data_IF_926548641012
#
_entry.id   IF_926548641012
#
_cell.length_a   1.000
_cell.length_b   1.000
_cell.length_c   1.000
_cell.angle_alpha   90.00
_cell.angle_beta   90.00
_cell.angle_gamma   90.00
#
_symmetry.space_group_name_H-M   'P 1'
#
loop_
_entity.id
_entity.type
_entity.pdbx_description
1 polymer ?
#
# COMPACT_ATOMS: atom_id res chain seq x y z
N UNK A 1 -19.80 -17.73 59.35
CA UNK A 1 -18.54 -18.57 58.10
C UNK A 1 -19.46 -18.28 56.82
N UNK A 2 -18.60 -17.79 55.98
CA UNK A 2 -18.90 -16.61 54.54
C UNK A 2 -19.66 -17.43 54.10
N UNK A 3 -20.25 -16.75 52.91
CA UNK A 3 -21.65 -16.97 51.77
C UNK A 3 -21.23 -17.62 50.64
N UNK A 4 -21.39 -18.18 50.14
CA UNK A 4 -20.73 -18.93 48.77
C UNK A 4 -20.56 -18.18 47.98
N UNK A 5 -19.94 -18.10 47.08
CA UNK A 5 -19.40 -16.62 46.02
C UNK A 5 -20.54 -17.51 44.66
N UNK A 6 -20.82 -16.14 43.88
CA UNK A 6 -21.34 -16.65 42.55
C UNK A 6 -20.32 -16.41 41.56
N UNK A 7 -20.03 -17.77 41.05
CA UNK A 7 -19.91 -18.39 39.95
C UNK A 7 -20.40 -17.37 38.64
N UNK A 8 -19.95 -16.05 37.92
CA UNK A 8 -20.02 -15.57 36.71
C UNK A 8 -19.40 -16.62 35.48
N UNK A 9 -20.00 -17.41 35.21
CA UNK A 9 -19.56 -18.22 33.81
C UNK A 9 -18.80 -17.27 33.05
N UNK A 10 -17.41 -16.94 32.80
CA UNK A 10 -16.77 -16.59 30.82
C UNK A 10 -16.86 -17.55 30.47
N UNK A 11 -18.22 -16.20 29.64
CA UNK A 11 -18.27 -17.10 28.29
C UNK A 11 -17.07 -16.74 27.80
N UNK A 12 -16.54 -18.04 27.50
CA UNK A 12 -15.26 -17.89 26.43
C UNK A 12 -15.69 -17.06 25.00
N UNK A 13 -15.86 -16.04 24.54
CA UNK A 13 -15.76 -15.82 22.94
C UNK A 13 -14.93 -16.77 21.68
N UNK A 14 -15.76 -17.79 21.11
CA UNK A 14 -15.84 -18.36 20.19
C UNK A 14 -14.95 -17.41 19.12
N UNK A 15 -13.91 -18.34 18.54
CA UNK A 15 -13.40 -17.59 17.08
C UNK A 15 -14.39 -17.01 16.37
N UNK A 16 -14.63 -16.61 16.03
CA UNK A 16 -15.56 -15.66 14.91
C UNK A 16 -13.80 -15.49 13.79
N UNK A 17 -13.81 -15.83 12.76
CA UNK A 17 -12.52 -15.59 11.93
C UNK A 17 -13.08 -14.05 11.20
N UNK A 18 -11.55 -13.27 12.15
CA UNK A 18 -11.78 -11.77 12.00
C UNK A 18 -11.28 -12.11 10.58
N UNK A 19 -11.95 -11.41 9.87
CA UNK A 19 -11.66 -10.84 8.37
C UNK A 19 -10.32 -10.68 8.36
N UNK A 20 -9.42 -10.84 6.67
CA UNK A 20 -7.98 -11.36 7.03
C UNK A 20 -7.35 -9.96 6.99
N UNK A 21 -7.56 -8.77 7.01
CA UNK A 21 -7.67 -7.48 6.84
C UNK A 21 -7.03 -6.99 8.08
N UNK A 22 -7.19 -7.56 8.98
CA UNK A 22 -7.04 -6.63 10.48
C UNK A 22 -5.74 -7.15 11.50
N UNK A 23 -4.55 -7.04 11.38
CA UNK A 23 -3.40 -7.75 12.37
C UNK A 23 -2.58 -6.87 12.77
N UNK A 24 -3.05 -5.67 13.30
CA UNK A 24 -2.50 -4.77 14.33
C UNK A 24 -2.12 -4.90 15.68
N UNK A 25 -0.94 -5.11 15.77
CA UNK A 25 -0.74 -5.63 17.33
C UNK A 25 -0.35 -4.64 18.58
N UNK A 26 -1.08 -3.76 18.45
CA UNK A 26 -0.70 -2.23 19.41
C UNK A 26 -2.34 -1.98 19.96
N UNK A 27 -2.24 -0.66 21.12
CA UNK A 27 -3.57 -0.25 21.28
C UNK A 27 -3.98 0.66 20.38
N UNK A 28 -5.38 0.69 20.01
CA UNK A 28 -6.35 1.07 18.75
C UNK A 28 -6.15 2.44 18.42
N UNK A 29 -5.58 2.91 17.74
CA UNK A 29 -4.81 4.43 17.62
C UNK A 29 -6.01 4.70 16.19
N UNK A 30 -6.50 5.19 15.77
CA UNK A 30 -7.17 5.91 14.83
C UNK A 30 -5.87 7.25 14.31
N UNK A 31 -5.96 6.77 13.19
CA UNK A 31 -4.65 8.68 12.84
C UNK A 31 -5.10 9.20 11.53
N UNK A 32 -5.26 10.25 12.14
CA UNK A 32 -5.82 11.45 11.03
C UNK A 32 -5.11 12.37 10.33
N UNK A 33 -5.43 12.72 9.13
CA UNK A 33 -5.23 13.95 8.39
C UNK A 33 -5.60 15.15 8.54
N UNK A 34 -5.61 16.08 9.35
CA UNK A 34 -6.20 17.15 9.67
C UNK A 34 -5.34 18.34 9.22
N UNK A 35 -5.73 18.65 8.28
CA UNK A 35 -5.09 19.90 7.84
C UNK A 35 -4.85 21.46 8.66
N UNK A 36 -4.23 22.40 8.86
CA UNK A 36 -4.21 23.51 9.43
C UNK A 36 -5.33 25.05 8.79
N UNK A 37 -5.65 25.54 9.87
CA UNK A 37 -6.53 26.72 9.16
C UNK A 37 -6.06 27.65 8.11
N UNK A 38 -6.09 27.99 7.08
CA UNK A 38 -5.57 28.36 6.05
C UNK A 38 -4.00 27.69 5.74
N UNK A 39 -4.19 26.67 6.13
CA UNK A 39 -2.54 25.97 5.71
C UNK A 39 -2.42 25.28 4.18
N UNK A 40 -3.14 26.31 3.37
CA UNK A 40 -3.44 25.59 1.71
C UNK A 40 -2.44 26.64 1.13
N UNK A 41 -1.19 26.48 0.71
CA UNK A 41 -0.18 27.76 0.19
C UNK A 41 0.45 27.49 -1.62
N UNK A 42 0.74 28.12 -2.05
CA UNK A 42 2.05 27.34 -3.67
C UNK A 42 3.26 27.21 -2.43
N UNK A 43 3.71 25.58 -2.57
CA UNK A 43 4.59 25.86 -2.17
C UNK A 43 6.34 26.47 -2.26
N UNK A 44 6.92 26.68 -1.16
CA UNK A 44 8.19 27.46 -1.44
C UNK A 44 9.18 26.40 -1.74
N UNK A 45 10.14 26.69 -2.23
CA UNK A 45 11.55 25.46 -2.59
C UNK A 45 12.22 24.31 -1.72
N UNK A 46 11.91 25.17 -0.23
CA UNK A 46 12.18 24.35 0.72
C UNK A 46 10.84 23.19 0.94
N UNK A 47 9.67 23.54 1.11
CA UNK A 47 9.03 22.79 1.23
C UNK A 47 8.60 22.00 0.11
N UNK A 48 8.69 21.72 -1.01
CA UNK A 48 8.77 21.07 -2.47
C UNK A 48 10.03 19.47 -2.20
N UNK A 49 11.38 20.25 -1.48
CA UNK A 49 12.01 19.51 -1.19
C UNK A 49 12.27 18.49 0.42
N UNK A 50 11.11 18.86 0.94
CA UNK A 50 10.99 18.55 2.61
C UNK A 50 9.77 18.05 2.74
N UNK A 51 8.56 18.51 2.01
CA UNK A 51 7.11 17.71 1.78
C UNK A 51 7.03 16.59 1.31
N UNK A 52 5.80 15.69 1.09
CA UNK A 52 5.93 15.07 1.03
C UNK A 52 4.64 14.98 -0.34
N UNK A 53 4.82 14.16 -1.49
CA UNK A 53 3.39 14.00 -2.36
C UNK A 53 2.10 13.41 -1.53
N UNK A 54 1.02 14.07 -1.64
CA UNK A 54 -0.40 13.28 -1.41
C UNK A 54 -0.41 12.14 -1.86
N UNK A 55 -0.04 12.23 -2.89
CA UNK A 55 0.05 10.40 -4.00
C UNK A 55 0.84 9.60 -3.05
N UNK A 56 2.53 10.13 -2.59
CA UNK A 56 3.27 9.06 -2.43
C UNK A 56 2.74 8.42 -0.99
N UNK A 57 1.60 8.80 -0.37
CA UNK A 57 1.55 8.71 1.09
C UNK A 57 1.69 7.57 1.53
N UNK A 58 1.87 6.22 0.44
CA UNK A 58 1.41 4.98 1.34
C UNK A 58 3.28 4.53 1.29
N UNK A 59 3.84 5.00 0.08
CA UNK A 59 5.18 4.55 -0.07
C UNK A 59 6.35 4.83 1.03
N UNK A 60 5.63 6.38 1.92
CA UNK A 60 6.33 7.43 3.00
C UNK A 60 6.25 6.69 3.98
N UNK A 61 4.99 5.62 3.91
CA UNK A 61 4.57 5.36 5.67
C UNK A 61 5.49 4.51 5.55
N UNK A 62 5.58 3.62 4.68
CA UNK A 62 6.42 2.51 4.91
C UNK A 62 8.20 2.25 4.75
N UNK A 63 8.40 3.29 4.38
CA UNK A 63 9.49 3.66 3.93
C UNK A 63 9.97 4.87 5.42
N UNK A 64 8.91 5.00 6.55
CA UNK A 64 9.14 5.76 7.38
C UNK A 64 9.24 7.53 7.32
N UNK A 65 8.87 7.57 5.87
CA UNK A 65 9.41 9.32 5.74
C UNK A 65 8.06 9.95 6.17
N UNK A 66 8.27 11.30 7.27
CA UNK A 66 7.49 12.53 7.30
C UNK A 66 7.60 13.19 7.60
N UNK A 67 6.55 14.17 6.89
CA UNK A 67 6.61 16.07 7.24
C UNK A 67 5.65 16.31 7.47
N UNK A 68 5.11 17.47 8.30
CA UNK A 68 4.44 18.43 8.37
C UNK A 68 3.72 19.21 6.91
N UNK A 69 4.16 18.88 5.63
CA UNK A 69 3.96 19.37 4.68
C UNK A 69 3.48 18.37 3.42
N UNK A 70 2.27 18.39 3.19
CA UNK A 70 1.86 17.14 2.01
C UNK A 70 1.83 18.28 0.97
N UNK A 71 2.27 17.67 0.15
CA UNK A 71 2.03 18.18 -1.74
C UNK A 71 1.48 17.84 -2.24
N UNK A 72 0.49 19.26 -3.00
CA UNK A 72 -0.95 18.53 -4.27
C UNK A 72 -0.45 18.95 -5.23
N UNK A 73 -0.09 18.04 -5.85
CA UNK A 73 0.18 18.22 -7.44
C UNK A 73 -1.24 18.18 -8.62
N UNK A 74 -2.21 18.07 -7.86
CA UNK A 74 -3.49 17.95 -8.58
C UNK A 74 -3.53 18.88 -9.72
N UNK A 75 -3.93 18.74 -10.54
CA UNK A 75 -4.34 19.96 -11.56
C UNK A 75 -5.16 21.40 -11.22
N UNK A 76 -5.99 21.55 -9.93
CA UNK A 76 -6.91 22.26 -9.57
C UNK A 76 -5.70 23.47 -8.39
N UNK A 77 -4.51 22.31 -8.26
CA UNK A 77 -3.85 22.77 -7.59
C UNK A 77 -2.25 23.59 -7.86
N UNK A 78 -1.68 22.90 -9.05
CA UNK A 78 -0.92 23.48 -10.26
C UNK A 78 -1.36 24.87 -10.68
N UNK A 79 -2.62 24.88 -11.11
CA UNK A 79 -3.47 25.85 -11.60
C UNK A 79 -3.31 27.35 -10.70
N UNK A 80 -4.18 26.73 -9.42
CA UNK A 80 -3.74 27.98 -8.05
C UNK A 80 -2.24 28.55 -8.15
N UNK A 81 -1.10 27.94 -8.27
CA UNK A 81 -0.08 27.96 -7.92
C UNK A 81 0.83 27.98 -8.80
N UNK A 82 0.84 28.37 -10.21
CA UNK A 82 0.91 28.77 -11.67
C UNK A 82 2.12 27.63 -11.99
N UNK A 83 1.59 26.53 -11.82
CA UNK A 83 2.29 25.11 -12.15
C UNK A 83 3.11 24.72 -11.02
N UNK A 84 3.59 25.69 -9.78
CA UNK A 84 4.03 24.87 -8.68
C UNK A 84 2.88 23.95 -7.77
N UNK A 85 3.41 23.04 -6.96
CA UNK A 85 2.60 22.16 -6.07
C UNK A 85 1.52 23.04 -5.26
N UNK A 86 0.72 22.66 -4.70
CA UNK A 86 0.02 23.78 -3.54
C UNK A 86 0.76 22.66 -2.52
N UNK A 87 1.29 23.27 -1.62
CA UNK A 87 1.49 22.88 0.45
C UNK A 87 0.60 22.67 0.99
N UNK A 88 0.34 21.84 2.02
CA UNK A 88 -1.06 21.41 2.35
C UNK A 88 -0.27 21.31 3.82
N UNK A 89 0.05 22.13 5.12
CA UNK A 89 0.17 21.88 6.36
C UNK A 89 -1.05 20.90 7.09
N UNK A 90 -0.23 20.27 7.93
CA UNK A 90 -1.11 19.44 8.61
C UNK A 90 -0.70 19.84 10.42
N UNK A 91 -1.90 19.33 11.11
CA UNK A 91 -1.41 19.37 12.84
C UNK A 91 -0.69 18.62 13.10
N UNK A 92 -0.53 17.20 12.73
CA UNK A 92 0.46 16.23 12.53
C UNK A 92 1.11 15.67 11.76
N UNK A 93 2.38 14.90 12.11
CA UNK A 93 3.05 14.42 11.03
C UNK A 93 2.49 13.77 9.84
N UNK A 94 2.64 14.17 8.87
CA UNK A 94 2.07 13.90 7.70
C UNK A 94 3.21 12.54 7.10
N UNK A 95 2.49 11.51 6.22
CA UNK A 95 1.65 10.50 6.37
C UNK A 95 1.06 9.70 7.53
N UNK A 96 1.59 9.66 8.69
CA UNK A 96 1.61 8.98 9.67
C UNK A 96 0.62 9.32 10.55
N UNK A 97 -0.30 10.46 10.54
CA UNK A 97 -0.88 11.02 10.61
C UNK A 97 -1.12 11.89 12.20
N UNK A 98 -2.70 12.57 13.09
CA UNK A 98 -2.51 12.71 14.18
C UNK A 98 -3.07 11.24 14.97
N UNK A 99 -2.52 10.60 16.16
CA UNK A 99 -3.29 9.50 16.71
C UNK A 99 -3.84 10.29 17.80
N UNK A 100 -5.18 9.32 17.77
CA UNK A 100 -6.68 9.48 18.61
C UNK A 100 -7.23 8.58 18.71
N UNK A 101 -7.30 8.35 20.20
CA UNK A 101 -8.37 7.08 20.74
C UNK A 101 -9.59 7.03 20.84
N UNK A 102 -10.14 6.51 20.32
CA UNK A 102 -11.70 6.09 20.14
C UNK A 102 -12.10 5.40 21.56
N UNK A 103 -13.23 6.11 21.94
CA UNK A 103 -13.85 5.86 23.60
C UNK A 103 -15.21 5.51 22.93
N UNK A 104 -15.48 3.92 22.37
CA UNK A 104 -16.83 3.42 21.66
C UNK A 104 -18.27 3.58 22.76
N UNK A 105 -17.91 3.56 23.65
CA UNK A 105 -18.96 4.30 25.00
C UNK A 105 -19.66 4.98 24.01
N UNK A 106 -19.00 6.18 23.90
CA UNK A 106 -19.58 7.38 23.49
C UNK A 106 -20.30 7.21 21.95
N UNK A 107 -21.25 7.31 21.44
CA UNK A 107 -21.88 7.42 20.67
C UNK A 107 -21.69 7.86 18.78
N UNK A 108 -20.75 9.41 19.65
CA UNK A 108 -20.67 10.45 18.56
C UNK A 108 -19.18 9.60 17.97
N UNK A 109 -18.64 8.79 18.62
CA UNK A 109 -16.86 8.28 18.39
C UNK A 109 -17.35 6.93 17.64
N UNK A 110 -18.22 6.73 17.60
CA UNK A 110 -18.58 4.60 16.87
C UNK A 110 -17.40 4.97 14.90
N UNK A 111 -17.60 6.37 14.43
CA UNK A 111 -17.30 6.77 13.14
C UNK A 111 -15.65 7.18 12.82
N UNK A 112 -14.44 6.20 12.25
CA UNK A 112 -13.75 6.56 12.21
C UNK A 112 -13.20 8.34 12.23
N UNK A 113 -14.16 8.43 10.82
CA UNK A 113 -13.64 10.09 10.19
C UNK A 113 -14.30 11.17 11.26
N UNK A 114 -15.79 10.65 11.98
CA UNK A 114 -16.26 11.59 12.68
C UNK A 114 -15.37 11.93 13.94
N UNK A 115 -14.34 11.08 14.24
CA UNK A 115 -13.92 10.89 15.42
C UNK A 115 -12.11 12.20 14.95
N UNK A 116 -11.79 11.66 14.26
CA UNK A 116 -10.60 12.77 13.12
C UNK A 116 -11.18 14.42 13.47
N UNK A 117 -12.77 14.39 12.73
CA UNK A 117 -13.74 15.68 12.65
C UNK A 117 -13.72 16.36 14.49
N UNK A 118 -13.98 15.74 15.04
CA UNK A 118 -14.53 15.91 16.62
C UNK A 118 -13.03 16.18 17.33
N UNK A 119 -11.83 15.98 16.47
CA UNK A 119 -10.67 16.16 17.06
C UNK A 119 -10.06 17.55 16.65
N UNK A 120 -10.15 17.30 14.94
CA UNK A 120 -10.20 19.31 14.96
C UNK A 120 -10.95 20.04 15.26
N UNK A 121 -11.73 20.00 15.68
CA UNK A 121 -12.79 20.98 16.45
C UNK A 121 -12.57 21.55 17.63
N UNK A 122 -12.00 20.04 18.35
CA UNK A 122 -11.60 20.40 19.70
C UNK A 122 -9.62 21.45 19.49
N UNK A 123 -9.40 20.93 18.73
CA UNK A 123 -8.20 21.82 18.06
C UNK A 123 -8.56 23.31 17.78
N UNK A 124 -9.63 23.44 16.90
CA UNK A 124 -9.52 24.69 16.35
C UNK A 124 -10.63 25.20 17.30
N UNK A 125 -11.14 24.96 18.59
CA UNK A 125 -11.94 25.98 19.56
C UNK A 125 -12.17 24.97 21.31
N UNK A 126 -10.36 25.40 21.64
CA UNK A 126 -10.38 24.87 22.61
C UNK A 126 -11.36 24.61 23.55
N UNK A 127 -12.19 24.25 24.55
CA UNK A 127 -12.95 24.21 24.99
C UNK A 127 -14.25 25.29 25.31
N UNK A 128 -14.54 24.78 23.73
CA UNK A 128 -16.01 25.89 23.53
C UNK A 128 -16.72 24.77 22.10
N UNK A 129 -18.03 24.91 23.01
CA UNK A 129 -18.75 23.84 21.93
C UNK A 129 -18.48 24.30 20.08
N UNK A 130 -18.18 23.82 19.02
CA UNK A 130 -17.76 24.02 17.66
C UNK A 130 -19.23 24.76 17.52
N UNK A 131 -19.03 25.81 16.62
CA UNK A 131 -19.97 26.42 16.00
C UNK A 131 -20.12 25.87 14.94
N UNK A 132 -21.34 25.79 13.70
CA UNK A 132 -21.58 25.01 12.28
C UNK A 132 -20.82 25.21 11.40
N UNK A 133 -20.23 26.80 11.62
CA UNK A 133 -18.65 26.97 10.51
C UNK A 133 -18.04 25.95 11.15
N UNK A 134 -17.37 26.43 12.23
CA UNK A 134 -16.51 25.38 12.84
C UNK A 134 -16.46 24.06 12.38
N UNK A 135 -17.72 23.27 12.54
CA UNK A 135 -17.95 21.66 12.12
C UNK A 135 -17.29 21.75 10.75
N UNK A 136 -18.19 22.54 9.84
CA UNK A 136 -18.43 22.20 8.37
C UNK A 136 -16.74 22.80 7.72
N UNK A 137 -15.86 23.63 8.06
CA UNK A 137 -14.41 23.45 8.03
C UNK A 137 -13.99 22.64 8.10
N UNK A 138 -13.73 21.49 9.70
CA UNK A 138 -13.42 20.87 9.87
C UNK A 138 -14.01 19.33 9.35
N UNK A 139 -14.92 19.14 8.83
CA UNK A 139 -15.28 18.10 7.82
C UNK A 139 -14.68 18.35 6.24
N UNK A 140 -14.27 19.61 5.88
CA UNK A 140 -13.46 19.70 4.90
C UNK A 140 -11.80 19.68 4.49
N UNK A 141 -11.53 19.87 5.87
CA UNK A 141 -9.77 19.70 5.93
C UNK A 141 -9.30 18.57 6.92
N UNK A 142 -10.29 17.43 7.21
CA UNK A 142 -10.04 16.05 7.87
C UNK A 142 -10.12 15.18 7.01
N UNK A 143 -9.69 14.03 7.02
CA UNK A 143 -9.38 12.93 6.49
C UNK A 143 -8.72 11.79 7.67
N UNK A 144 -9.19 10.61 7.26
CA UNK A 144 -8.27 9.22 7.75
C UNK A 144 -6.76 9.33 6.95
N UNK A 145 -6.29 9.42 7.91
CA UNK A 145 -4.65 9.17 7.62
C UNK A 145 -4.25 7.69 6.64
N UNK A 146 -3.11 8.08 5.82
CA UNK A 146 -2.93 7.08 4.34
C UNK A 146 -2.95 5.73 5.46
N UNK A 147 -3.55 4.53 4.96
CA UNK A 147 -3.98 3.27 5.03
C UNK A 147 -4.67 3.39 6.54
N UNK A 148 -5.06 4.31 7.40
CA UNK A 148 -5.62 4.13 8.61
C UNK A 148 -7.04 3.13 8.72
N UNK A 149 -7.41 2.83 9.97
CA UNK A 149 -8.49 1.72 9.63
C UNK A 149 -9.91 2.44 9.74
N UNK A 150 -10.52 2.11 8.94
CA UNK A 150 -12.16 2.67 8.15
C UNK A 150 -13.07 1.78 9.26
N UNK A 151 -12.57 0.86 10.27
CA UNK A 151 -13.43 0.10 10.77
C UNK A 151 -14.15 0.42 12.35
N UNK A 152 -15.53 0.26 12.97
CA UNK A 152 -15.50 0.66 14.26
C UNK A 152 -14.96 -0.44 15.00
N UNK A 153 -14.43 -1.44 14.31
CA UNK A 153 -14.05 -2.68 15.56
C UNK A 153 -12.38 -2.38 16.17
N UNK A 154 -12.26 -0.81 16.10
CA UNK A 154 -11.25 -0.47 16.68
C UNK A 154 -11.27 -0.06 18.12
N UNK A 155 -12.11 -0.72 18.50
CA UNK A 155 -12.81 -0.15 19.78
C UNK A 155 -13.05 -1.37 21.02
N UNK A 156 -12.19 -1.08 22.21
CA UNK A 156 -12.14 -2.03 23.28
C UNK A 156 -12.27 -1.03 24.66
N UNK A 157 -13.20 -1.67 25.27
CA UNK A 157 -14.06 -0.81 26.61
C UNK A 157 -12.41 -0.70 27.71
N UNK A 158 -11.85 0.95 28.17
CA UNK A 158 -11.15 0.96 29.20
C UNK A 158 -9.81 1.12 29.13
N UNK A 159 -9.54 1.35 27.97
CA UNK A 159 -8.02 1.87 27.59
C UNK A 159 -7.41 2.80 27.02
N UNK A 160 -8.05 4.19 27.29
CA UNK A 160 -8.32 5.51 26.40
C UNK A 160 -7.65 6.24 27.38
N UNK A 161 -6.46 6.31 28.15
CA UNK A 161 -5.80 7.54 28.51
C UNK A 161 -5.06 8.78 27.63
N UNK A 162 -5.80 9.74 27.12
CA UNK A 162 -5.73 10.79 26.65
C UNK A 162 -4.09 11.14 26.34
N UNK A 163 -3.14 10.97 27.73
CA UNK A 163 -2.10 11.34 28.19
C UNK A 163 -1.14 9.95 28.14
N UNK A 164 -1.68 8.71 27.96
CA UNK A 164 -1.07 7.49 28.01
C UNK A 164 -0.99 6.72 26.75
N UNK A 165 -0.83 6.96 25.24
CA UNK A 165 -1.40 5.96 24.10
C UNK A 165 0.31 4.84 24.42
N UNK A 166 -0.10 3.46 25.23
CA UNK A 166 1.04 2.97 24.77
C UNK A 166 1.73 3.00 23.47
N UNK A 167 3.32 3.00 23.46
CA UNK A 167 4.16 2.47 22.50
C UNK A 167 3.09 1.67 21.39
N UNK A 168 2.66 2.07 20.10
CA UNK A 168 2.49 1.26 19.11
C UNK A 168 3.94 0.28 18.72
N UNK A 169 3.79 -1.01 18.76
CA UNK A 169 4.53 -1.57 18.47
C UNK A 169 5.51 -2.38 17.49
N UNK A 170 4.02 -1.99 16.44
CA UNK A 170 4.48 -2.45 15.06
C UNK A 170 3.02 -1.89 14.42
N UNK A 171 3.03 -0.42 13.64
CA UNK A 171 1.90 -0.52 12.43
C UNK A 171 2.17 -0.98 11.85
N UNK A 172 0.64 -2.18 10.95
CA UNK A 172 1.02 -2.66 9.60
C UNK A 172 0.20 -1.13 8.71
N UNK A 173 0.49 -0.26 8.74
CA UNK A 173 0.43 0.87 7.77
C UNK A 173 2.15 1.12 7.04
N UNK A 174 2.87 0.18 8.00
CA UNK A 174 4.42 0.84 7.81
C UNK A 174 4.88 -0.59 7.12
N UNK A 175 3.83 -1.40 7.30
CA UNK A 175 4.93 -2.65 6.22
C UNK A 175 3.52 -2.89 4.78
N UNK A 176 4.44 -3.10 3.73
CA UNK A 176 4.11 -4.05 2.49
C UNK A 176 2.71 -5.30 3.38
N UNK A 177 1.81 -4.98 2.49
CA UNK A 177 0.74 -6.30 2.90
C UNK A 177 0.82 -7.10 1.84
N UNK A 178 0.92 -8.78 2.00
CA UNK A 178 0.95 -9.69 1.49
C UNK A 178 -0.10 -9.69 -0.01
N UNK A 179 0.49 -9.67 -1.30
CA UNK A 179 -1.14 -10.28 -2.17
C UNK A 179 -1.85 -11.10 -2.15
N UNK A 180 -3.03 -11.01 -2.28
CA UNK A 180 -4.16 -11.93 -1.80
C UNK A 180 -4.70 -12.45 -3.42
N UNK A 181 -3.66 -13.42 -3.92
CA UNK A 181 -4.18 -14.25 -4.63
C UNK A 181 -5.70 -14.79 -5.36
N UNK A 182 -6.46 -14.70 -6.56
CA UNK A 182 -7.86 -14.78 -6.67
C UNK A 182 -7.62 -15.80 -7.86
N UNK A 183 -7.25 -15.23 -9.12
CA UNK A 183 -7.92 -16.12 -10.14
C UNK A 183 -6.67 -17.18 -10.36
N UNK A 184 -6.56 -17.87 -9.39
CA UNK A 184 -5.82 -18.96 -9.79
C UNK A 184 -5.85 -19.88 -10.56
N UNK A 185 -4.84 -20.12 -11.96
CA UNK A 185 -5.01 -21.16 -13.40
C UNK A 185 -3.37 -22.11 -12.70
N UNK A 186 -3.47 -23.16 -12.78
CA UNK A 186 -2.46 -24.43 -12.68
C UNK A 186 -1.47 -23.80 -11.71
N UNK A 187 -1.98 -22.39 -10.66
CA UNK A 187 -0.77 -22.46 -9.68
C UNK A 187 -1.66 -22.65 -8.02
N UNK A 188 -0.56 -22.65 -6.86
CA UNK A 188 -1.63 -22.90 -5.60
C UNK A 188 -0.96 -21.63 -4.96
N UNK A 189 -1.55 -20.60 -4.21
CA UNK A 189 -1.33 -20.13 -3.23
C UNK A 189 -1.18 -19.93 -1.63
N UNK A 190 -0.42 -19.48 -1.33
CA UNK A 190 0.11 -19.47 0.46
C UNK A 190 0.17 -18.32 0.86
N UNK A 191 -0.29 -17.37 1.32
CA UNK A 191 -0.08 -15.82 1.54
C UNK A 191 0.36 -15.04 0.15
N UNK A 192 1.58 -14.49 0.45
CA UNK A 192 1.93 -13.81 -1.12
C UNK A 192 2.96 -14.81 -1.94
N UNK A 193 3.08 -16.07 -1.43
CA UNK A 193 3.53 -17.00 -2.69
C UNK A 193 2.88 -17.47 -3.47
N UNK A 194 3.07 -17.84 -4.75
CA UNK A 194 2.54 -18.72 -5.58
C UNK A 194 3.37 -19.95 -6.11
N UNK A 195 3.04 -20.62 -6.37
CA UNK A 195 3.66 -22.36 -6.96
C UNK A 195 3.06 -22.75 -7.84
N UNK A 196 3.63 -22.94 -8.93
CA UNK A 196 3.02 -23.20 -10.06
C UNK A 196 2.51 -25.02 -9.87
N UNK A 197 1.71 -25.52 -10.23
CA UNK A 197 0.94 -26.64 -10.07
C UNK A 197 1.02 -28.15 -11.33
N UNK A 198 0.31 -27.56 -12.49
CA UNK A 198 0.63 -27.89 -13.43
C UNK A 198 1.35 -28.05 -14.00
N UNK A 199 1.63 -29.49 -14.67
CA UNK A 199 2.71 -30.31 -15.72
C UNK A 199 3.51 -29.01 -16.72
N UNK A 200 4.82 -28.79 -17.23
CA UNK A 200 5.52 -28.10 -17.67
C UNK A 200 4.75 -28.10 -18.76
N UNK A 201 4.78 -27.25 -19.35
CA UNK A 201 3.96 -27.03 -21.24
C UNK A 201 5.24 -27.71 -22.03
N UNK A 202 4.76 -28.68 -22.95
CA UNK A 202 6.02 -28.82 -23.91
C UNK A 202 6.39 -27.88 -24.92
N UNK A 203 5.63 -26.53 -25.39
CA UNK A 203 6.10 -25.68 -26.09
C UNK A 203 6.54 -24.93 -25.25
N UNK A 204 8.20 -24.35 -24.97
CA UNK A 204 8.82 -23.32 -24.27
C UNK A 204 7.94 -22.08 -24.26
N UNK A 205 7.60 -21.74 -25.20
CA UNK A 205 6.72 -20.20 -25.72
C UNK A 205 5.42 -20.15 -24.47
N UNK A 206 5.05 -21.15 -24.31
CA UNK A 206 3.60 -21.13 -23.70
C UNK A 206 4.11 -20.81 -22.48
N UNK A 207 3.29 -19.98 -21.67
CA UNK A 207 3.04 -20.26 -19.83
C UNK A 207 1.69 -20.16 -19.88
N UNK A 208 0.76 -20.83 -19.54
CA UNK A 208 -0.47 -21.26 -19.22
C UNK A 208 -0.71 -21.86 -17.70
N UNK A 209 -0.17 -20.83 -16.69
CA UNK A 209 -0.34 -21.13 -15.58
C UNK A 209 0.03 -19.47 -15.01
N UNK A 210 -1.10 -19.29 -13.58
CA UNK A 210 -0.76 -17.72 -13.39
C UNK A 210 -1.98 -17.35 -12.09
N UNK A 211 -1.87 -16.15 -11.82
CA UNK A 211 -2.64 -15.52 -11.03
C UNK A 211 -3.27 -14.21 -10.71
N UNK A 212 -4.16 -13.45 -10.67
CA UNK A 212 -4.33 -11.88 -10.30
C UNK A 212 -4.83 -11.92 -9.31
N UNK A 213 -4.39 -10.78 -8.55
CA UNK A 213 -4.56 -9.97 -7.03
C UNK A 213 -6.10 -10.00 -6.96
N UNK A 214 -6.49 -9.83 -6.09
CA UNK A 214 -7.83 -9.43 -5.17
C UNK A 214 -8.03 -7.88 -5.14
N UNK A 215 -6.79 -7.07 -4.38
CA UNK A 215 -5.93 -5.98 -4.56
C UNK A 215 -5.83 -5.27 -5.64
N UNK A 216 -6.38 -4.14 -5.79
CA UNK A 216 -5.98 -2.79 -6.96
C UNK A 216 -5.33 -1.68 -6.28
N UNK A 217 -4.26 -0.90 -7.10
CA UNK A 217 -4.09 0.24 -6.81
C UNK A 217 -4.74 0.87 -7.48
N UNK A 218 -5.59 1.91 -7.42
CA UNK A 218 -7.13 2.88 -7.72
C UNK A 218 -6.33 4.13 -8.10
N UNK A 219 -5.45 4.57 -7.03
CA UNK A 219 -4.53 5.81 -7.32
C UNK A 219 -3.57 6.03 -6.93
N UNK A 220 -2.82 6.62 -6.74
CA UNK A 220 -1.52 7.27 -5.76
C UNK A 220 -0.53 6.07 -6.11
N UNK A 221 0.60 6.31 -5.57
CA UNK A 221 2.01 5.89 -5.69
C UNK A 221 2.04 4.44 -5.07
N UNK A 222 2.51 3.29 -5.70
CA UNK A 222 2.55 2.08 -4.77
C UNK A 222 3.48 1.31 -5.59
N UNK A 223 3.70 0.43 -5.13
CA UNK A 223 4.75 -0.94 -5.31
C UNK A 223 4.21 -2.24 -5.33
N UNK A 224 4.45 -3.12 -6.32
CA UNK A 224 5.18 -4.65 -6.01
C UNK A 224 6.03 -4.98 -5.68
N UNK A 225 6.33 -5.90 -4.48
CA UNK A 225 7.58 -6.21 -4.72
C UNK A 225 7.68 -8.02 -4.77
N UNK A 226 8.61 -8.73 -5.14
CA UNK A 226 8.89 -9.82 -5.81
C UNK A 226 10.01 -10.08 -5.04
N UNK A 227 10.27 -11.97 -4.71
CA UNK A 227 11.83 -12.38 -4.24
C UNK A 227 12.03 -13.15 -5.36
N UNK A 228 13.62 -13.19 -5.76
CA UNK A 228 13.51 -14.02 -6.49
C UNK A 228 14.56 -15.34 -5.92
N UNK A 229 14.13 -16.38 -5.76
CA UNK A 229 14.81 -17.65 -4.92
C UNK A 229 15.33 -18.55 -5.45
N UNK A 230 14.34 -18.82 -7.16
CA UNK A 230 14.36 -19.95 -7.90
C UNK A 230 15.74 -19.29 -9.22
N UNK A 231 16.27 -20.19 -9.72
CA UNK A 231 17.24 -19.92 -10.62
C UNK A 231 17.28 -20.94 -12.59
N UNK A 232 16.18 -21.87 -12.20
CA UNK A 232 15.83 -22.79 -13.25
C UNK A 232 14.58 -22.70 -13.64
N UNK A 233 13.68 -22.11 -13.41
CA UNK A 233 12.48 -21.60 -13.78
C UNK A 233 12.09 -20.03 -14.45
N UNK A 234 11.11 -20.43 -15.32
CA UNK A 234 10.57 -18.86 -15.66
C UNK A 234 9.43 -18.49 -15.28
N UNK A 235 9.19 -17.25 -14.65
CA UNK A 235 8.37 -16.87 -14.00
C UNK A 235 8.24 -15.52 -14.35
N UNK A 236 6.91 -14.40 -14.21
CA UNK A 236 6.46 -13.47 -14.61
C UNK A 236 5.73 -12.92 -13.32
N UNK A 237 6.04 -11.52 -12.66
CA UNK A 237 5.78 -10.83 -12.08
C UNK A 237 5.28 -9.61 -12.59
N UNK A 238 3.84 -9.33 -12.56
CA UNK A 238 3.75 -8.04 -13.17
C UNK A 238 2.54 -7.24 -12.98
N UNK A 239 2.31 -6.13 -13.77
CA UNK A 239 1.13 -5.29 -13.78
C UNK A 239 0.23 -5.17 -14.49
N UNK A 240 -0.84 -5.65 -14.60
CA UNK A 240 -2.07 -4.99 -15.25
C UNK A 240 -3.26 -4.29 -15.20
N UNK A 241 -3.99 -3.56 -16.34
CA UNK A 241 -5.00 -2.42 -15.71
C UNK A 241 -6.31 -3.08 -15.51
N UNK A 242 -6.98 -2.15 -15.25
CA UNK A 242 -8.39 -3.63 -15.05
C UNK A 242 -8.34 -3.83 -13.70
N UNK A 243 -9.58 -3.41 -13.08
CA UNK A 243 -9.87 -4.81 -11.77
C UNK A 243 -10.55 -6.23 -12.28
N UNK A 244 -9.73 -7.08 -10.99
CA UNK A 244 -10.47 -8.26 -11.12
C UNK A 244 -12.05 -8.38 -11.60
N UNK A 245 -12.02 -9.66 -12.43
CA UNK A 245 -11.43 -10.85 -12.44
C UNK A 245 -10.13 -10.60 -13.48
N UNK A 246 -9.21 -12.07 -13.56
CA UNK A 246 -8.84 -12.28 -14.82
C UNK A 246 -8.38 -13.71 -14.95
N UNK A 247 -8.64 -14.14 -16.65
CA UNK A 247 -8.90 -15.58 -16.97
C UNK A 247 -7.82 -16.11 -18.00
N UNK A 248 -7.27 -15.14 -18.14
CA UNK A 248 -5.97 -15.52 -19.28
C UNK A 248 -4.39 -15.36 -18.53
N UNK A 249 -3.92 -16.57 -18.37
CA UNK A 249 -2.62 -16.60 -17.35
C UNK A 249 -1.74 -16.31 -18.26
N UNK A 250 -1.56 -16.27 -19.50
CA UNK A 250 -0.83 -15.95 -20.33
C UNK A 250 0.21 -14.65 -19.90
N UNK A 251 1.65 -14.20 -20.41
CA UNK A 251 2.46 -13.40 -19.97
C UNK A 251 2.10 -12.11 -21.29
N UNK A 252 0.84 -12.52 -22.27
CA UNK A 252 0.98 -11.44 -23.39
C UNK A 252 -0.24 -10.15 -22.83
N UNK A 253 -0.80 -11.05 -21.86
CA UNK A 253 -1.62 -9.94 -21.58
C UNK A 253 -1.30 -9.23 -19.97
N UNK A 254 -0.46 -9.22 -19.95
CA UNK A 254 0.66 -8.82 -18.77
C UNK A 254 0.64 -7.57 -19.38
N UNK A 255 0.15 -6.16 -18.87
CA UNK A 255 0.78 -4.86 -19.03
C UNK A 255 1.73 -4.61 -19.12
N UNK A 256 2.87 -4.80 -18.05
CA UNK A 256 3.95 -4.60 -17.58
C UNK A 256 5.19 -5.87 -16.78
N UNK A 257 5.47 -6.84 -17.10
CA UNK A 257 5.90 -7.68 -16.27
C UNK A 257 7.29 -7.80 -16.45
N UNK A 258 8.05 -8.71 -15.04
CA UNK A 258 9.10 -8.65 -14.66
C UNK A 258 9.16 -10.28 -14.85
N UNK A 259 10.38 -10.69 -16.01
CA UNK A 259 10.55 -12.14 -16.42
C UNK A 259 11.51 -12.57 -15.37
N UNK A 260 11.88 -13.60 -14.34
CA UNK A 260 12.96 -13.82 -13.70
C UNK A 260 12.71 -15.21 -14.72
N UNK A 261 13.88 -15.67 -15.27
CA UNK A 261 14.34 -16.49 -16.14
C UNK A 261 15.09 -17.97 -16.14
N UNK A 262 14.81 -19.09 -16.74
CA UNK A 262 15.48 -20.03 -16.30
C UNK A 262 17.47 -20.03 -16.66
N UNK A 263 17.76 -18.74 -16.67
CA UNK A 263 19.22 -18.82 -16.64
C UNK A 263 19.79 -17.65 -15.47
N UNK A 264 18.93 -17.57 -14.90
CA UNK A 264 19.23 -16.89 -13.73
C UNK A 264 19.24 -14.90 -14.32
N UNK A 265 18.89 -14.24 -15.58
CA UNK A 265 18.18 -13.53 -15.92
C UNK A 265 17.52 -13.37 -15.84
N UNK A 266 17.52 -12.11 -15.64
CA UNK A 266 15.85 -11.18 -15.43
C UNK A 266 15.56 -10.31 -17.09
N UNK A 267 14.51 -10.50 -17.49
CA UNK A 267 13.83 -9.28 -18.70
C UNK A 267 12.88 -8.32 -17.73
N UNK A 268 12.29 -7.16 -19.06
CA UNK A 268 11.23 -6.58 -18.87
C UNK A 268 10.17 -6.69 -20.33
N UNK A 269 8.89 -7.21 -20.04
CA UNK A 269 8.15 -7.80 -21.01
C UNK A 269 6.82 -6.60 -20.85
N UNK A 270 6.56 -6.38 -21.75
CA UNK A 270 5.14 -5.25 -22.13
C UNK A 270 4.17 -5.57 -22.88
N UNK A 271 3.18 -6.39 -22.40
CA UNK A 271 1.90 -7.42 -22.94
C UNK A 271 2.23 -8.17 -24.18
N UNK A 272 3.56 -8.97 -23.92
CA UNK A 272 4.21 -10.26 -24.30
C UNK A 272 5.40 -9.81 -25.51
N UNK A 273 5.36 -8.07 -25.25
CA UNK A 273 6.75 -7.68 -26.04
C UNK A 273 8.58 -7.98 -25.67
N UNK A 274 9.26 -8.43 -24.95
CA UNK A 274 10.22 -8.20 -24.62
C UNK A 274 11.13 -7.09 -24.61
N UNK A 275 10.97 -6.16 -24.15
CA UNK A 275 11.70 -4.73 -23.83
C UNK A 275 13.24 -4.91 -24.02
N UNK A 276 14.00 -4.35 -24.54
CA UNK A 276 15.74 -4.22 -24.61
C UNK A 276 16.40 -3.98 -23.64
N UNK A 277 16.93 -4.87 -23.02
CA UNK A 277 18.08 -4.41 -22.01
C UNK A 277 19.63 -4.48 -22.54
N UNK A 278 20.35 -4.42 -21.57
CA UNK A 278 21.71 -3.63 -22.01
C UNK A 278 22.29 -5.01 -22.37
N UNK A 279 22.32 -6.83 -21.91
CA UNK A 279 23.38 -7.49 -22.13
C UNK A 279 22.76 -8.08 -23.98
N UNK A 280 24.05 -8.63 -24.36
CA UNK A 280 24.04 -9.32 -25.53
C UNK A 280 22.13 -10.19 -25.76
N UNK A 281 21.61 -10.98 -24.87
CA UNK A 281 20.88 -11.89 -25.00
C UNK A 281 19.28 -10.78 -24.46
N UNK A 282 19.33 -9.31 -24.41
CA UNK A 282 18.25 -8.47 -23.86
C UNK A 282 17.68 -8.32 -22.86
N UNK A 283 18.86 -8.44 -21.74
CA UNK A 283 18.44 -8.91 -20.30
C UNK A 283 18.65 -7.52 -19.76
N UNK A 284 18.45 -7.39 -18.82
CA UNK A 284 18.66 -6.25 -17.44
C UNK A 284 19.84 -6.43 -16.66
N UNK A 285 20.23 -7.76 -16.27
CA UNK A 285 21.28 -8.09 -16.01
C UNK A 285 20.74 -9.92 -15.26
N UNK A 286 21.41 -9.98 -14.11
CA UNK A 286 21.63 -11.48 -13.58
C UNK A 286 20.82 -11.44 -12.23
N UNK A 287 20.43 -11.99 -11.68
CA UNK A 287 19.81 -12.35 -10.29
C UNK A 287 20.56 -13.59 -9.66
N UNK A 288 20.62 -13.41 -8.12
CA UNK A 288 20.89 -14.76 -7.22
C UNK A 288 19.57 -14.78 -6.29
N UNK A 289 19.58 -16.51 -5.76
CA UNK A 289 18.33 -16.62 -4.71
C UNK A 289 18.75 -15.79 -3.56
N UNK A 290 17.24 -15.10 -3.21
CA UNK A 290 16.56 -14.04 -2.19
C UNK A 290 16.58 -12.75 -2.76
N UNK A 291 16.85 -12.27 -3.99
CA UNK A 291 17.06 -11.37 -4.47
C UNK A 291 15.81 -10.45 -4.94
N UNK A 292 15.21 -9.34 -4.09
CA UNK A 292 13.95 -8.35 -4.11
C UNK A 292 14.18 -7.63 -5.13
N UNK A 293 12.83 -7.74 -6.17
CA UNK A 293 12.78 -6.70 -7.42
C UNK A 293 11.65 -5.99 -6.75
N UNK A 294 11.23 -4.47 -7.30
CA UNK A 294 10.27 -3.62 -7.15
C UNK A 294 9.89 -3.11 -8.72
N UNK A 295 8.49 -3.22 -8.45
CA UNK A 295 7.37 -2.80 -10.03
C UNK A 295 6.95 -1.87 -8.78
N UNK A 296 7.51 -0.32 -9.42
CA UNK A 296 6.49 0.86 -8.95
C UNK A 296 5.58 0.99 -9.91
N UNK A 297 4.57 1.68 -9.34
CA UNK A 297 3.34 2.75 -10.00
C UNK A 297 3.43 3.91 -9.41
N UNK A 298 3.82 4.85 -10.40
CA UNK A 298 4.02 6.31 -10.03
C UNK A 298 2.42 6.90 -10.89
N UNK A 299 1.93 7.75 -9.94
CA UNK A 299 0.11 8.23 -10.31
C UNK A 299 1.45 9.52 -11.19
N UNK A 300 0.33 9.73 -12.30
CA UNK A 300 0.51 10.87 -13.39
C UNK A 300 -0.26 11.84 -12.86
N UNK A 301 -1.55 11.48 -11.97
CA UNK A 301 -2.90 12.48 -11.57
C UNK A 301 -3.84 12.72 -13.07
N UNK A 302 -3.90 11.93 -14.02
CA UNK A 302 -4.65 11.92 -15.00
C UNK A 302 -5.22 10.45 -15.10
N UNK A 303 -5.58 9.74 -13.98
CA UNK A 303 -5.78 8.35 -14.16
C UNK A 303 -5.06 7.36 -14.64
N UNK A 304 -3.63 7.85 -14.76
CA UNK A 304 -2.85 6.65 -15.24
C UNK A 304 -1.44 6.93 -14.42
N UNK A 305 -0.71 5.82 -14.69
CA UNK A 305 0.47 5.68 -13.95
C UNK A 305 1.55 5.31 -14.85
N UNK A 306 2.98 5.25 -14.19
CA UNK A 306 4.30 5.21 -14.82
C UNK A 306 4.70 3.78 -14.54
N UNK A 307 4.78 2.88 -14.57
CA UNK A 307 5.37 2.09 -14.26
C UNK A 307 6.95 1.79 -14.49
N UNK A 308 7.76 1.35 -13.27
CA UNK A 308 9.35 1.63 -12.79
C UNK A 308 9.55 -0.07 -12.42
N UNK A 309 10.77 -0.35 -12.71
CA UNK A 309 11.37 -1.58 -12.18
C UNK A 309 12.87 -1.40 -11.39
N UNK A 310 12.72 -2.23 -10.22
CA UNK A 310 14.07 -1.62 -9.64
C UNK A 310 14.45 -2.85 -8.94
N UNK A 311 16.06 -2.76 -9.16
CA UNK A 311 16.63 -3.90 -7.93
C UNK A 311 16.58 -3.56 -6.68
N UNK A 312 16.18 -4.06 -5.48
CA UNK A 312 16.33 -3.56 -4.19
C UNK A 312 18.35 -4.13 -4.04
N UNK A 313 18.71 -3.07 -3.76
CA UNK A 313 20.61 -2.99 -3.40
C UNK A 313 21.03 -3.58 -2.14
N UNK A 314 20.45 -3.31 -0.86
CA UNK A 314 20.53 -3.60 0.31
C UNK A 314 19.19 -3.88 1.21
N UNK A 315 19.52 -4.19 2.12
CA UNK A 315 18.59 -4.94 3.26
C UNK A 315 17.55 -3.67 3.34
N UNK A 316 16.27 -3.84 3.42
CA UNK A 316 15.16 -3.33 3.65
C UNK A 316 14.98 -3.67 5.22
N UNK A 317 14.31 -2.23 5.42
CA UNK A 317 14.01 -2.36 7.09
C UNK A 317 12.87 -1.55 6.74
N UNK A 318 11.66 -2.23 7.21
CA UNK A 318 10.09 -1.35 7.52
C UNK A 318 10.15 -0.27 7.94
N UNK A 319 9.76 0.91 7.34
CA UNK A 319 9.97 2.23 8.41
C UNK A 319 11.15 2.61 8.00
N UNK A 320 11.54 2.39 7.16
CA UNK A 320 13.07 2.92 6.32
C UNK A 320 13.06 2.92 4.72
N UNK A 321 13.77 4.00 4.33
CA UNK A 321 14.14 3.98 2.76
C UNK A 321 14.58 2.81 2.31
N UNK A 322 14.13 2.01 1.70
CA UNK A 322 15.06 0.98 0.55
C UNK A 322 15.80 1.36 -0.50
N UNK A 323 17.14 1.06 -0.38
CA UNK A 323 17.68 0.96 -1.32
C UNK A 323 17.80 0.50 -2.55
N UNK A 324 17.22 0.64 -4.09
CA UNK A 324 17.20 -0.19 -5.22
C UNK A 324 17.78 0.94 -6.21
N UNK A 325 17.66 0.28 -7.35
CA UNK A 325 18.65 0.71 -8.74
C UNK A 325 17.40 0.43 -9.99
N UNK A 326 16.99 1.56 -10.26
CA UNK A 326 15.83 1.42 -11.58
C UNK A 326 16.50 1.03 -13.03
N UNK A 327 16.01 -0.07 -13.77
CA UNK A 327 16.75 -0.14 -14.54
C UNK A 327 16.06 0.01 -15.79
N UNK A 328 14.43 -0.18 -14.93
CA UNK A 328 13.80 0.15 -16.09
C UNK A 328 12.38 1.17 -16.34
N UNK A 329 12.22 2.34 -17.05
CA UNK A 329 10.92 3.19 -16.86
C UNK A 329 9.88 2.36 -17.89
N UNK A 330 8.90 2.75 -17.85
CA UNK A 330 7.62 2.56 -18.59
C UNK A 330 7.63 3.26 -19.94
N UNK A 331 8.06 2.72 -21.40
CA UNK A 331 7.42 4.57 -22.31
C UNK A 331 5.94 4.60 -22.22
N UNK A 332 5.27 4.08 -21.94
CA UNK A 332 3.72 4.21 -21.99
C UNK A 332 3.64 3.85 -20.50
N UNK A 333 2.02 4.50 -20.21
CA UNK A 333 1.63 4.91 -19.17
C UNK A 333 0.44 3.73 -18.97
N UNK A 334 0.51 3.10 -17.73
CA UNK A 334 -0.47 2.10 -17.39
C UNK A 334 -2.00 2.54 -16.74
N UNK A 335 -2.71 2.63 -17.03
CA UNK A 335 -4.31 2.67 -16.59
C UNK A 335 -4.70 2.54 -14.91
N UNK A 336 -4.96 2.72 -14.34
CA UNK A 336 -5.57 2.70 -12.66
C UNK A 336 -7.43 2.47 -13.33
N UNK A 337 -7.62 0.92 -12.35
CA UNK A 337 -6.72 0.60 -11.38
C UNK A 337 -6.10 -0.25 -11.87
N UNK A 338 -5.14 -0.97 -10.89
CA UNK A 338 -3.82 -1.66 -11.51
C UNK A 338 -3.99 -2.50 -10.53
N UNK A 339 -3.66 -4.29 -11.06
CA UNK A 339 -3.50 -5.37 -10.32
C UNK A 339 -2.26 -5.65 -10.05
N UNK A 340 -1.79 -6.70 -9.28
CA UNK A 340 -0.58 -7.52 -9.80
C UNK A 340 -1.21 -9.12 -10.26
N UNK A 341 -0.30 -9.43 -11.43
CA UNK A 341 -0.44 -10.19 -12.56
C UNK A 341 0.84 -11.10 -12.10
N UNK A 342 0.50 -12.54 -12.68
CA UNK A 342 1.77 -13.41 -12.84
C UNK A 342 1.49 -14.54 -14.01
N UNK A 343 2.05 -15.48 -14.59
CA UNK A 343 2.62 -15.73 -15.93
C UNK A 343 3.63 -17.12 -15.27
N UNK A 344 3.47 -18.17 -15.38
CA UNK A 344 4.44 -19.28 -15.27
C UNK A 344 4.60 -20.73 -16.43
N UNK A 345 5.57 -20.90 -16.73
CA UNK A 345 5.99 -21.87 -17.61
C UNK A 345 6.57 -23.31 -16.87
N UNK A 346 7.28 -23.68 -15.99
CA UNK A 346 7.85 -24.56 -15.33
C UNK A 346 7.02 -25.05 -14.32
N UNK A 347 6.83 -26.69 -14.12
CA UNK A 347 6.44 -26.71 -12.99
C UNK A 347 6.90 -26.60 -11.57
N UNK A 348 6.33 -26.29 -10.26
CA UNK A 348 7.43 -25.98 -9.52
C UNK A 348 7.71 -24.67 -9.34
N UNK A 349 7.74 -24.07 -10.40
CA UNK A 349 8.38 -22.82 -10.19
C UNK A 349 7.29 -21.47 -9.35
N UNK A 350 8.76 -21.06 -8.81
CA UNK A 350 7.02 -20.12 -7.45
C UNK A 350 7.23 -18.79 -7.89
N UNK A 351 7.13 -17.94 -7.41
CA UNK A 351 6.95 -16.56 -6.84
C UNK A 351 6.77 -16.49 -5.52
N UNK A 352 8.40 -15.65 -4.63
CA UNK A 352 8.31 -15.84 -3.12
C UNK A 352 7.80 -14.52 -2.47
N UNK A 353 7.02 -14.25 -1.89
CA UNK A 353 6.70 -13.25 -0.90
C UNK A 353 6.56 -11.78 -1.78
N UNK A 354 5.40 -11.96 -2.56
CA UNK A 354 4.82 -11.21 -3.26
C UNK A 354 4.26 -10.13 -2.84
N UNK A 355 4.73 -8.60 -2.63
CA UNK A 355 3.74 -7.85 -1.39
C UNK A 355 3.44 -7.02 -2.46
N UNK A 356 2.30 -5.79 -1.97
CA UNK A 356 1.79 -4.73 -2.24
C UNK A 356 1.87 -3.67 -1.43
N UNK A 357 1.97 -2.55 -1.84
CA UNK A 357 1.79 -1.00 -1.02
C UNK A 357 1.49 -0.35 -2.03
N UNK A 358 0.40 0.25 -1.37
CA UNK A 358 -0.72 0.85 -2.15
C UNK A 358 -1.75 2.15 -0.83
N UNK A 359 -1.93 3.35 -1.56
CA UNK A 359 -3.57 3.88 -0.50
C UNK A 359 -4.06 2.90 -0.73
N UNK A 360 -5.11 2.62 0.17
CA UNK A 360 -6.37 1.94 0.47
C UNK A 360 -7.72 2.43 0.33
#
# INVERSE_FOLDING_TARGET
MLPPALLATLVACTNAQLPQDLLYKGPDVLFCDIQKVNGRHCASADERNTGIALTAAAEALVTGQTSSIGLDFSEAALGRCNGEPEAVEFEGPFPQGTGICLDCAAPAQSVPLAACVNRCEAITTPGVPPTPDVTASCQARTALSANALNTSAACFEAYCDVNNVPAATESLRNAPEPVQWRDLIGVSASGGTLTRTAPTPSDPQVFDAGAASSQTITKGDGYVEVTADETTTARLCGVSSGAPPDTDPSFQTIGYALDLFTDSRYYVFQAGVKQPGGDENGAFGTYAPGQVFRLRVKDRLDGTATVSFARVTATCVNGTPCPDAVFFTSPTPIAYPVRVDSSFREQNGTLEDVRLVRIR
#
